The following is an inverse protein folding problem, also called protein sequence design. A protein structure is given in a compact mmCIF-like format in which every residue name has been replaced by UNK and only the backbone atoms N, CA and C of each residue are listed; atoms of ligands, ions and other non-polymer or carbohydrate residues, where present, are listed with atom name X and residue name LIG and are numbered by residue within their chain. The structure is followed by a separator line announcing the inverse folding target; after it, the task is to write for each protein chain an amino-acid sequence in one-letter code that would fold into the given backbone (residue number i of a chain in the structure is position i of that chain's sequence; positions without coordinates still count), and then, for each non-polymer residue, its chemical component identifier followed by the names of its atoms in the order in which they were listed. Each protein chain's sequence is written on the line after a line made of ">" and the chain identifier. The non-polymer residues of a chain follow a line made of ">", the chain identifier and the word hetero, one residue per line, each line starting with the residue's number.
data_IF_002194176510
#
_entry.id   IF_002194176510
#
_cell.length_a   1.000
_cell.length_b   1.000
_cell.length_c   1.000
_cell.angle_alpha   90.00
_cell.angle_beta   90.00
_cell.angle_gamma   90.00
#
_symmetry.space_group_name_H-M   'P 1'
#
loop_
_entity.id
_entity.type
_entity.pdbx_description
1 polymer ?
#
# COMPACT_ATOMS: atom_id res chain seq x y z
N UNK A 1 -20.92 -22.51 17.56
CA UNK A 1 -20.04 -20.87 17.51
C UNK A 1 -20.78 -19.78 18.15
N UNK A 2 -20.03 -18.87 19.06
CA UNK A 2 -20.72 -17.52 19.11
C UNK A 2 -21.11 -16.73 17.41
N UNK A 3 -22.43 -16.17 17.42
CA UNK A 3 -22.73 -15.25 16.62
C UNK A 3 -22.30 -14.16 16.00
N UNK A 4 -20.58 -13.65 16.75
CA UNK A 4 -19.69 -12.72 16.71
C UNK A 4 -18.83 -14.01 15.58
N UNK A 5 -18.75 -14.94 15.77
CA UNK A 5 -17.61 -15.91 15.20
C UNK A 5 -18.40 -16.30 13.67
N UNK A 6 -19.48 -16.51 13.97
CA UNK A 6 -20.33 -16.72 12.40
C UNK A 6 -20.40 -15.22 11.71
N UNK A 7 -20.30 -14.16 12.28
CA UNK A 7 -19.95 -12.88 11.56
C UNK A 7 -18.70 -12.60 11.02
N UNK A 8 -17.98 -12.97 11.64
CA UNK A 8 -16.73 -12.51 11.09
C UNK A 8 -16.16 -13.72 10.46
N UNK A 9 -16.41 -14.83 10.50
CA UNK A 9 -15.95 -16.01 9.71
C UNK A 9 -17.24 -17.41 9.51
N UNK A 10 -18.08 -16.66 8.57
CA UNK A 10 -19.66 -17.76 8.09
C UNK A 10 -18.95 -19.05 7.81
N UNK A 11 -19.85 -19.96 8.78
CA UNK A 11 -19.25 -21.53 8.26
C UNK A 11 -19.61 -21.71 6.96
N UNK A 12 -20.32 -21.10 5.88
CA UNK A 12 -20.35 -21.89 4.56
C UNK A 12 -19.46 -21.21 3.72
N UNK A 13 -18.09 -20.98 4.41
CA UNK A 13 -17.11 -20.70 3.53
C UNK A 13 -15.72 -21.58 3.70
N UNK A 14 -16.21 -22.29 4.59
CA UNK A 14 -15.78 -23.33 4.66
C UNK A 14 -13.95 -23.46 5.70
N UNK A 15 -13.42 -24.74 5.82
CA UNK A 15 -12.50 -24.48 7.39
C UNK A 15 -11.23 -23.91 6.30
N UNK A 16 -10.98 -24.26 5.16
CA UNK A 16 -9.90 -23.68 4.88
C UNK A 16 -9.79 -22.20 4.44
N UNK A 17 -10.87 -21.69 4.20
CA UNK A 17 -11.32 -20.17 3.87
C UNK A 17 -10.74 -19.63 5.25
N UNK A 18 -11.32 -20.23 6.59
CA UNK A 18 -11.37 -19.91 7.83
C UNK A 18 -9.34 -19.78 8.49
N UNK A 19 -8.76 -20.79 7.79
CA UNK A 19 -7.40 -20.82 8.08
C UNK A 19 -6.29 -19.79 7.21
N UNK A 20 -6.98 -19.43 6.17
CA UNK A 20 -6.28 -18.78 5.01
C UNK A 20 -6.81 -17.21 5.71
N UNK A 21 -7.90 -17.11 6.45
CA UNK A 21 -8.31 -15.77 6.80
C UNK A 21 -7.33 -15.67 7.91
N UNK A 22 -6.99 -16.12 8.65
CA UNK A 22 -6.18 -15.80 10.21
C UNK A 22 -5.00 -15.97 9.93
N UNK A 23 -4.31 -16.84 8.45
CA UNK A 23 -3.05 -16.67 8.08
C UNK A 23 -2.66 -15.24 7.73
N UNK A 24 -3.74 -14.99 6.91
CA UNK A 24 -3.47 -13.24 6.14
C UNK A 24 -3.69 -11.99 7.82
N UNK A 25 -4.57 -11.92 8.22
CA UNK A 25 -4.76 -11.44 8.83
C UNK A 25 -3.71 -11.64 10.06
N UNK A 26 -3.14 -12.92 10.46
CA UNK A 26 -1.81 -12.81 11.31
C UNK A 26 -0.55 -12.17 10.78
N UNK A 27 -0.76 -12.60 8.90
CA UNK A 27 0.95 -11.90 8.76
C UNK A 27 0.42 -10.38 8.76
N UNK A 28 -0.41 -10.08 8.10
CA UNK A 28 -1.07 -8.16 7.70
C UNK A 28 -1.07 -7.69 9.53
N UNK A 29 -0.88 -8.51 10.40
CA UNK A 29 -0.30 -7.82 11.58
C UNK A 29 0.94 -7.85 11.55
N UNK A 30 1.89 -8.73 11.36
CA UNK A 30 3.47 -8.20 11.22
C UNK A 30 3.78 -7.37 10.19
N UNK A 31 3.34 -7.30 9.34
CA UNK A 31 3.27 -6.08 8.42
C UNK A 31 3.40 -4.81 8.93
N UNK A 32 2.04 -4.91 9.26
CA UNK A 32 1.94 -3.45 9.91
C UNK A 32 2.48 -2.67 11.12
N UNK A 33 3.06 -3.95 11.56
CA UNK A 33 4.20 -3.46 12.51
C UNK A 33 5.27 -3.11 12.37
N UNK A 34 5.82 -3.55 10.97
CA UNK A 34 6.84 -3.17 10.40
C UNK A 34 6.50 -1.93 9.72
N UNK A 35 5.84 -1.44 9.01
CA UNK A 35 5.08 -0.36 8.30
C UNK A 35 5.23 0.55 9.19
N UNK A 36 5.81 0.82 10.63
CA UNK A 36 6.18 2.20 11.61
C UNK A 36 7.61 1.45 12.29
N UNK A 37 7.80 0.25 12.67
CA UNK A 37 9.26 -0.27 13.37
C UNK A 37 10.50 -0.25 11.97
N UNK A 38 10.07 -0.17 10.85
CA UNK A 38 10.95 -0.44 9.69
C UNK A 38 11.95 1.19 9.53
N UNK A 39 11.03 2.28 8.84
CA UNK A 39 11.27 3.44 9.14
C UNK A 39 12.16 4.40 10.32
N UNK A 40 11.85 4.02 12.18
CA UNK A 40 11.86 4.06 13.24
C UNK A 40 13.60 3.04 13.15
N UNK A 41 13.38 2.03 12.55
CA UNK A 41 14.49 1.43 12.82
C UNK A 41 15.92 2.17 11.82
N UNK A 42 15.59 2.70 10.65
CA UNK A 42 16.83 3.44 9.47
C UNK A 42 17.08 4.31 10.47
N UNK A 43 15.66 5.65 11.06
CA UNK A 43 15.90 6.44 11.60
C UNK A 43 16.67 6.49 12.89
N UNK A 44 17.20 4.91 13.77
CA UNK A 44 18.13 5.05 14.76
C UNK A 44 19.02 4.74 14.59
N UNK A 45 19.66 4.48 13.00
CA UNK A 45 21.30 4.45 12.40
C UNK A 45 21.92 5.46 12.08
N UNK A 46 20.80 6.38 11.47
CA UNK A 46 21.12 7.59 10.69
C UNK A 46 20.29 8.66 10.91
N UNK A 47 20.86 10.02 10.72
CA UNK A 47 19.99 11.02 10.39
C UNK A 47 19.95 11.37 9.33
N UNK A 48 21.05 11.01 7.91
CA UNK A 48 20.75 11.44 6.96
C UNK A 48 19.41 11.02 6.31
N UNK A 49 18.67 12.81 6.19
CA UNK A 49 17.05 12.07 5.13
C UNK A 49 17.63 11.36 3.57
N UNK A 50 18.04 11.38 3.34
CA UNK A 50 18.77 10.28 1.97
C UNK A 50 18.95 9.21 1.81
N UNK A 51 19.06 8.55 3.16
CA UNK A 51 19.56 7.21 3.60
C UNK A 51 18.11 6.50 4.78
N UNK A 52 17.66 7.70 5.23
CA UNK A 52 16.25 7.21 5.88
C UNK A 52 14.86 7.21 4.51
N UNK A 53 14.78 7.70 3.57
CA UNK A 53 14.12 7.92 2.74
C UNK A 53 14.42 6.64 2.30
N UNK A 54 15.44 5.64 1.79
CA UNK A 54 15.59 4.56 1.41
C UNK A 54 14.41 3.55 1.92
N UNK A 55 13.97 3.80 3.05
CA UNK A 55 13.03 2.98 3.67
C UNK A 55 11.99 2.76 3.06
N UNK A 56 11.22 3.93 2.72
CA UNK A 56 9.94 3.59 1.69
C UNK A 56 10.56 3.41 0.31
N UNK A 57 11.48 3.32 -0.23
CA UNK A 57 12.33 3.45 -1.70
C UNK A 57 12.21 1.53 -1.79
N UNK A 58 12.60 1.69 -0.63
CA UNK A 58 13.03 -0.49 -0.80
C UNK A 58 12.10 -1.24 -0.30
N UNK A 59 11.01 -0.59 -0.02
CA UNK A 59 9.53 -1.09 0.45
C UNK A 59 8.80 -0.81 -1.72
N UNK A 60 9.18 0.03 -2.11
CA UNK A 60 8.21 -0.07 -3.44
C UNK A 60 8.90 -0.49 -4.90
N UNK A 61 10.85 -0.46 -4.46
CA UNK A 61 11.34 -0.71 -5.63
C UNK A 61 11.36 -2.42 -5.64
N UNK A 62 10.88 -3.34 -5.10
CA UNK A 62 10.99 -4.58 -5.42
C UNK A 62 9.79 -5.12 -5.75
N UNK A 63 8.69 -4.26 -5.90
CA UNK A 63 7.17 -4.08 -6.68
C UNK A 63 7.72 -3.76 -7.80
N UNK A 64 8.22 -2.80 -8.08
CA UNK A 64 8.23 -2.38 -9.41
C UNK A 64 9.52 -3.17 -10.35
N UNK A 65 10.39 -4.04 -9.78
CA UNK A 65 11.00 -4.82 -9.98
C UNK A 65 10.64 -6.20 -10.71
N UNK A 66 10.14 -6.71 -9.44
CA UNK A 66 9.64 -7.81 -9.65
C UNK A 66 7.89 -8.52 -9.95
N UNK A 67 7.56 -6.92 -9.40
CA UNK A 67 5.66 -7.25 -9.22
C UNK A 67 5.50 -8.16 -10.39
N UNK A 68 5.63 -7.56 -12.02
CA UNK A 68 5.20 -8.77 -13.30
C UNK A 68 5.77 -9.70 -13.31
N UNK A 69 7.11 -9.88 -12.79
CA UNK A 69 7.76 -11.31 -12.71
C UNK A 69 7.47 -12.46 -12.01
N UNK A 70 6.95 -12.01 -10.72
CA UNK A 70 6.24 -12.94 -9.61
C UNK A 70 4.86 -13.39 -9.93
N UNK A 71 4.11 -13.06 -10.85
CA UNK A 71 3.09 -12.84 -11.61
C UNK A 71 3.35 -14.25 -12.43
N UNK A 72 4.47 -14.53 -13.37
CA UNK A 72 4.75 -15.14 -13.95
C UNK A 72 5.42 -16.68 -13.34
N UNK A 73 5.85 -16.26 -11.89
CA UNK A 73 6.68 -17.06 -11.14
C UNK A 73 5.14 -18.34 -10.47
N UNK A 74 4.12 -17.49 -9.98
CA UNK A 74 3.19 -17.97 -9.89
C UNK A 74 2.23 -18.95 -10.58
N UNK A 75 2.67 -19.00 -11.58
CA UNK A 75 1.76 -19.60 -12.47
C UNK A 75 2.47 -21.39 -13.05
N UNK A 76 3.81 -20.93 -13.00
CA UNK A 76 4.64 -22.28 -13.41
C UNK A 76 5.02 -23.01 -12.09
N UNK A 77 4.73 -22.14 -10.87
CA UNK A 77 5.36 -23.40 -9.42
C UNK A 77 3.60 -23.31 -9.26
N UNK A 78 4.00 -24.16 -7.50
CA UNK A 78 3.15 -24.49 -6.73
C UNK A 78 2.92 -23.51 -5.75
N UNK A 79 1.59 -22.74 -5.92
CA UNK A 79 1.57 -21.69 -5.38
C UNK A 79 1.54 -21.53 -3.72
N UNK A 80 1.09 -22.58 -3.25
CA UNK A 80 1.35 -22.67 -1.59
C UNK A 80 2.47 -22.73 -1.62
N UNK A 81 3.52 -23.86 -2.49
CA UNK A 81 5.17 -23.64 -1.86
C UNK A 81 5.36 -22.32 -2.01
N UNK A 82 5.13 -21.35 -3.22
CA UNK A 82 5.54 -19.96 -3.38
C UNK A 82 5.50 -19.56 -1.53
N UNK A 83 4.55 -19.55 -1.33
CA UNK A 83 3.91 -18.66 -0.39
C UNK A 83 4.64 -19.20 1.29
N UNK A 84 4.85 -20.30 1.14
CA UNK A 84 5.51 -20.81 2.39
C UNK A 84 7.29 -20.73 2.35
N UNK A 85 8.30 -21.12 0.84
CA UNK A 85 8.98 -20.53 1.05
C UNK A 85 9.47 -18.65 1.34
N UNK A 86 8.91 -18.04 0.36
CA UNK A 86 8.86 -16.55 0.77
C UNK A 86 8.50 -16.73 2.52
N UNK A 87 7.33 -17.07 2.89
CA UNK A 87 7.21 -16.70 4.38
C UNK A 87 8.78 -16.95 4.91
N UNK A 88 8.72 -18.46 4.98
CA UNK A 88 10.34 -18.93 5.19
C UNK A 88 11.07 -17.84 5.21
N UNK A 89 11.62 -17.45 4.21
CA UNK A 89 12.73 -16.58 3.95
C UNK A 89 12.56 -15.20 4.60
N UNK A 90 11.26 -14.18 4.56
CA UNK A 90 10.87 -13.75 5.43
C UNK A 90 11.49 -13.75 6.87
N UNK A 91 11.10 -14.71 7.53
CA UNK A 91 11.44 -14.89 8.88
C UNK A 91 12.64 -15.16 9.12
N UNK A 92 13.85 -15.68 8.31
CA UNK A 92 14.93 -16.02 8.08
C UNK A 92 15.71 -14.68 8.01
N UNK A 93 15.57 -13.97 7.29
CA UNK A 93 15.90 -12.07 7.15
C UNK A 93 15.37 -11.58 8.04
N UNK A 94 14.39 -11.41 9.21
CA UNK A 94 14.25 -11.14 10.13
C UNK A 94 15.07 -11.24 11.47
N UNK A 95 15.01 -12.62 11.76
CA UNK A 95 16.07 -13.28 12.34
C UNK A 95 17.07 -13.09 12.64
N UNK A 96 17.89 -12.80 11.05
CA UNK A 96 19.26 -12.37 10.84
C UNK A 96 19.61 -10.38 11.51
N UNK A 97 18.42 -10.43 11.10
CA UNK A 97 18.53 -8.75 11.86
C UNK A 97 18.04 -8.33 13.05
N UNK A 98 17.20 -9.67 13.66
CA UNK A 98 16.99 -9.43 15.19
C UNK A 98 18.40 -9.83 15.88
N UNK A 99 18.89 -10.62 15.30
CA UNK A 99 20.39 -11.07 15.71
C UNK A 99 21.31 -10.08 15.40
N UNK A 100 21.28 -9.39 14.67
CA UNK A 100 22.50 -7.59 14.58
C UNK A 100 22.03 -6.97 15.32
N UNK A 101 20.95 -6.92 15.69
CA UNK A 101 20.77 -5.49 16.42
C UNK A 101 20.55 -6.06 18.03
N UNK A 102 20.93 -7.52 18.21
CA UNK A 102 21.03 -8.19 19.74
C UNK A 102 22.74 -8.44 19.85
N UNK A 103 22.76 -8.47 18.94
CA UNK A 103 24.72 -8.46 18.98
C UNK A 103 25.55 -7.45 18.62
N UNK A 104 24.61 -6.25 19.02
CA UNK A 104 25.15 -4.96 18.59
C UNK A 104 26.44 -4.68 17.16
N UNK A 105 26.02 -5.38 16.39
CA UNK A 105 26.40 -5.30 14.68
C UNK A 105 25.60 -4.83 13.86
N UNK A 106 24.45 -4.36 13.74
CA UNK A 106 23.21 -3.76 13.22
C UNK A 106 23.81 -2.22 12.59
N UNK A 107 23.81 -2.16 11.35
CA UNK A 107 24.20 -0.74 10.51
C UNK A 107 23.10 -0.89 9.41
N UNK A 108 23.57 0.40 9.12
CA UNK A 108 22.69 0.88 8.11
C UNK A 108 22.40 0.13 6.70
N UNK A 109 23.63 -0.56 6.24
CA UNK A 109 23.42 -1.62 5.23
C UNK A 109 23.01 -2.90 5.79
N UNK A 110 23.26 -3.20 7.01
CA UNK A 110 22.39 -4.63 7.26
C UNK A 110 21.08 -4.45 7.36
N UNK A 111 20.41 -3.10 7.91
CA UNK A 111 18.67 -2.69 7.81
C UNK A 111 18.14 -1.95 6.07
N UNK A 112 19.13 -1.71 5.35
CA UNK A 112 18.39 -1.48 4.23
C UNK A 112 18.54 -2.78 3.40
N UNK A 113 19.54 -4.07 3.70
CA UNK A 113 19.16 -5.16 2.52
C UNK A 113 18.21 -5.74 3.02
N UNK A 114 17.99 -5.72 4.64
CA UNK A 114 16.75 -6.75 5.39
C UNK A 114 15.74 -6.24 4.55
N UNK A 115 15.77 -4.96 4.49
CA UNK A 115 14.12 -4.28 3.94
C UNK A 115 14.06 -4.52 2.17
N UNK A 116 14.74 -4.46 1.34
CA UNK A 116 14.93 -5.38 0.45
C UNK A 116 14.42 -6.01 0.02
N UNK A 117 14.93 -6.99 0.93
CA UNK A 117 14.84 -8.71 0.74
C UNK A 117 13.65 -8.84 1.42
N UNK A 118 12.76 -8.23 2.67
CA UNK A 118 11.77 -8.70 2.93
C UNK A 118 10.77 -7.82 2.24
N UNK A 119 10.56 -7.23 1.21
CA UNK A 119 10.06 -6.23 0.43
C UNK A 119 10.30 -7.45 -0.94
N UNK A 120 11.14 -7.88 -1.36
CA UNK A 120 11.00 -9.05 -2.53
C UNK A 120 10.48 -10.17 -2.20
N UNK A 121 10.43 -10.52 -1.51
CA UNK A 121 9.77 -11.68 -0.65
C UNK A 121 8.50 -11.66 -0.64
N UNK A 122 8.07 -10.40 -0.08
CA UNK A 122 6.63 -9.71 -0.02
C UNK A 122 5.90 -10.13 -1.46
N UNK A 123 6.36 -9.48 -2.00
CA UNK A 123 5.73 -9.41 -3.62
C UNK A 123 5.67 -10.81 -3.63
N UNK A 124 6.55 -12.03 -3.81
CA UNK A 124 6.28 -12.96 -4.23
C UNK A 124 5.25 -13.95 -3.85
N UNK A 125 5.37 -13.48 -2.19
CA UNK A 125 3.75 -14.26 -1.13
C UNK A 125 2.95 -13.55 -1.66
N UNK A 126 2.70 -12.20 -1.68
CA UNK A 126 1.26 -11.56 -2.12
C UNK A 126 0.67 -11.33 -3.10
N UNK A 127 1.70 -12.19 -4.29
CA UNK A 127 1.33 -12.64 -5.90
C UNK A 127 0.65 -14.01 -5.45
N UNK A 128 1.19 -14.85 -5.06
CA UNK A 128 0.31 -16.26 -4.73
C UNK A 128 -0.29 -16.31 -3.56
N UNK A 129 -0.55 -15.27 -2.50
CA UNK A 129 -1.85 -15.69 -1.53
C UNK A 129 -3.23 -14.88 -2.42
N UNK A 130 -3.06 -13.76 -3.34
CA UNK A 130 -4.24 -13.16 -4.36
C UNK A 130 -5.13 -14.54 -5.34
N UNK A 131 -4.73 -15.73 -5.68
CA UNK A 131 -4.59 -16.36 -6.25
C UNK A 131 -5.42 -18.04 -5.42
N UNK A 132 -5.60 -17.60 -3.82
CA UNK A 132 -6.10 -19.01 -3.49
C UNK A 132 -7.65 -18.55 -3.17
N UNK A 133 -7.94 -17.31 -2.51
CA UNK A 133 -9.28 -17.00 -2.86
C UNK A 133 -10.52 -17.90 -3.77
N UNK A 134 -9.60 -17.54 -5.04
CA UNK A 134 -10.90 -18.23 -6.39
C UNK A 134 -10.65 -19.56 -6.26
N UNK A 135 -10.09 -20.30 -5.34
CA UNK A 135 -9.34 -21.59 -5.49
C UNK A 135 -10.55 -22.24 -4.44
N UNK A 136 -10.80 -21.61 -3.35
CA UNK A 136 -11.13 -22.18 -2.17
C UNK A 136 -12.59 -21.71 -2.22
N UNK A 137 -13.36 -20.79 -2.55
CA UNK A 137 -14.43 -20.17 -2.26
C UNK A 137 -15.39 -20.19 -3.64
N UNK A 138 -16.53 -20.50 -3.78
CA UNK A 138 -17.76 -20.27 -4.93
C UNK A 138 -17.73 -19.63 -5.44
N UNK A 139 -17.96 -18.65 -6.74
CA UNK A 139 -18.25 -17.72 -7.29
C UNK A 139 -18.89 -16.32 -6.60
N UNK A 140 -20.33 -17.21 -6.15
CA UNK A 140 -21.33 -16.68 -5.34
C UNK A 140 -20.59 -15.64 -4.22
N UNK A 141 -19.86 -16.77 -3.17
CA UNK A 141 -19.27 -16.14 -1.89
C UNK A 141 -18.27 -15.68 -2.15
N UNK A 142 -17.47 -14.55 -3.00
CA UNK A 142 -16.14 -14.26 -3.12
C UNK A 142 -15.97 -12.81 -3.47
N UNK A 143 -17.37 -12.02 -3.26
CA UNK A 143 -17.61 -10.71 -2.26
C UNK A 143 -17.60 -11.22 -0.71
N UNK A 144 -18.20 -12.03 -0.07
CA UNK A 144 -17.91 -11.63 1.02
C UNK A 144 -16.63 -12.13 1.55
N UNK A 145 -16.10 -13.14 1.20
CA UNK A 145 -14.74 -13.66 1.39
C UNK A 145 -13.77 -12.20 0.99
N UNK A 146 -13.51 -11.41 -0.59
CA UNK A 146 -12.66 -10.89 -0.68
C UNK A 146 -12.80 -9.87 1.07
N UNK A 147 -14.36 -9.34 1.33
CA UNK A 147 -15.04 -8.23 1.90
C UNK A 147 -13.87 -8.51 3.45
N UNK A 148 -14.26 -10.40 4.18
CA UNK A 148 -13.03 -10.31 5.23
C UNK A 148 -11.52 -10.51 5.35
N UNK A 149 -10.97 -10.31 4.24
CA UNK A 149 -9.88 -10.72 4.20
C UNK A 149 -9.26 -8.69 4.00
N UNK A 150 -10.26 -8.13 3.25
CA UNK A 150 -10.03 -6.27 3.18
C UNK A 150 -10.40 -5.93 4.73
N UNK A 151 -11.37 -6.26 5.16
CA UNK A 151 -11.54 -5.82 6.80
C UNK A 151 -10.36 -5.94 7.87
N UNK A 152 -9.70 -7.36 7.60
CA UNK A 152 -7.81 -8.12 8.64
C UNK A 152 -7.29 -6.91 7.87
N UNK A 153 -6.97 -6.64 6.69
CA UNK A 153 -5.64 -5.82 6.41
C UNK A 153 -6.00 -4.28 6.87
N UNK A 154 -7.11 -3.70 6.56
CA UNK A 154 -7.23 -2.62 6.95
C UNK A 154 -7.61 -2.01 8.65
N UNK A 155 -8.14 -3.12 9.16
CA UNK A 155 -7.85 -3.18 10.86
C UNK A 155 -6.29 -3.21 11.62
N UNK A 156 -5.58 -4.66 10.49
CA UNK A 156 -4.76 -5.45 11.63
C UNK A 156 -3.27 -4.67 11.03
N UNK A 157 -3.28 -4.39 9.79
CA UNK A 157 -2.53 -3.68 9.55
C UNK A 157 -2.04 -2.37 9.30
N UNK A 158 -3.12 -1.64 8.86
CA UNK A 158 -3.15 -0.19 8.77
C UNK A 158 -3.27 0.56 10.23
N UNK A 159 -5.01 0.18 10.53
CA UNK A 159 -4.91 0.44 11.98
C UNK A 159 -4.35 -0.03 13.46
N UNK A 160 -4.32 -1.26 13.11
CA UNK A 160 -3.74 -1.66 14.77
C UNK A 160 -1.74 -1.81 14.53
N UNK A 161 -1.39 -2.54 13.70
CA UNK A 161 0.05 -2.47 12.87
C UNK A 161 1.38 -1.41 13.25
N UNK A 162 0.33 -0.33 12.61
CA UNK A 162 1.53 1.11 12.59
C UNK A 162 1.68 1.47 14.34
N UNK A 163 0.95 1.17 15.32
CA UNK A 163 0.97 1.81 16.62
C UNK A 163 1.37 1.56 17.57
N UNK A 164 1.30 0.00 17.33
CA UNK A 164 1.61 -1.39 18.44
C UNK A 164 3.31 -1.52 17.76
N UNK A 165 3.81 -1.76 15.98
CA UNK A 165 4.52 -1.17 16.20
C UNK A 165 5.95 -0.11 16.60
N UNK A 166 5.30 0.94 16.47
CA UNK A 166 5.95 2.24 17.30
C UNK A 166 6.20 1.59 18.56
N UNK A 167 4.67 1.32 18.98
CA UNK A 167 5.16 1.20 20.53
C UNK A 167 6.12 0.19 20.87
N UNK A 168 6.25 -0.76 20.27
CA UNK A 168 6.83 -2.21 20.28
C UNK A 168 8.30 -1.92 20.34
N UNK A 169 8.47 -1.17 19.21
CA UNK A 169 10.09 -0.14 19.27
C UNK A 169 9.92 0.91 20.38
N UNK A 170 9.83 1.26 20.93
CA UNK A 170 9.75 1.95 22.11
C UNK A 170 10.05 1.16 23.22
N UNK A 171 9.61 -0.29 23.44
CA UNK A 171 10.49 -0.96 24.06
C UNK A 171 11.69 -1.44 23.82
N UNK A 172 11.93 -1.45 22.39
CA UNK A 172 13.40 -2.45 22.13
C UNK A 172 13.46 -2.59 21.10
N UNK A 173 14.10 -1.85 19.98
CA UNK A 173 14.60 -1.86 18.82
C UNK A 173 14.31 -2.86 18.00
N UNK A 174 14.47 -4.31 18.60
CA UNK A 174 14.55 -5.96 17.71
C UNK A 174 12.95 -6.19 18.50
N UNK A 175 12.33 -6.01 19.44
CA UNK A 175 10.63 -6.35 20.15
C UNK A 175 9.80 -6.38 18.59
N UNK A 176 9.51 -5.45 17.90
CA UNK A 176 8.77 -5.77 16.63
C UNK A 176 9.24 -6.52 15.78
N UNK A 177 10.22 -6.82 15.42
CA UNK A 177 10.15 -7.57 14.49
C UNK A 177 10.83 -9.06 15.20
N UNK A 178 11.02 -9.13 16.31
CA UNK A 178 10.35 -10.34 17.11
C UNK A 178 9.23 -10.89 17.10
N UNK A 179 8.42 -10.11 17.27
CA UNK A 179 6.41 -10.02 17.51
C UNK A 179 6.20 -10.41 15.74
N UNK A 180 7.43 -9.78 14.89
CA UNK A 180 6.36 -10.03 13.09
C UNK A 180 7.20 -11.58 12.86
N UNK A 181 8.43 -12.02 13.11
CA UNK A 181 8.75 -13.17 13.20
C UNK A 181 7.62 -14.41 13.87
N UNK A 182 7.33 -14.52 15.42
CA UNK A 182 6.23 -15.41 15.63
C UNK A 182 4.81 -14.82 14.11
N UNK A 183 4.41 -13.48 14.02
CA UNK A 183 3.35 -13.66 13.07
C UNK A 183 3.60 -14.58 11.92
N UNK A 184 4.79 -14.26 11.20
CA UNK A 184 5.21 -15.22 10.18
C UNK A 184 4.82 -16.63 9.87
N UNK A 185 6.02 -17.31 11.65
CA UNK A 185 5.91 -18.57 11.63
C UNK A 185 4.62 -19.19 11.93
N UNK A 186 3.41 -18.89 12.55
CA UNK A 186 2.03 -18.71 12.40
C UNK A 186 1.01 -18.49 11.24
N UNK A 187 1.70 -17.74 10.38
CA UNK A 187 0.87 -17.85 8.70
C UNK A 187 1.81 -19.06 7.99
N UNK A 188 3.08 -19.22 8.45
CA UNK A 188 3.51 -20.39 7.31
C UNK A 188 2.95 -21.50 8.21
N UNK A 189 2.69 -21.93 9.57
CA UNK A 189 2.02 -23.41 10.27
C UNK A 189 0.30 -23.01 9.26
N UNK A 190 -0.01 -22.05 9.58
CA UNK A 190 -1.69 -21.91 8.85
C UNK A 190 -2.01 -22.36 7.26
N UNK A 191 -0.90 -21.93 6.47
CA UNK A 191 -0.93 -22.20 5.11
C UNK A 191 -0.24 -23.57 4.67
N UNK A 192 0.71 -24.15 5.79
CA UNK A 192 0.59 -25.50 5.63
C UNK A 192 -0.09 -26.35 5.76
N UNK A 193 -1.26 -26.28 6.13
CA UNK A 193 -2.46 -27.07 6.30
C UNK A 193 -3.40 -26.63 5.45
N UNK A 194 -3.79 -25.74 4.57
CA UNK A 194 -4.70 -25.72 3.48
C UNK A 194 -4.63 -26.89 2.66
N UNK A 195 -5.85 -27.40 2.82
CA UNK A 195 -5.89 -28.11 1.24
C UNK A 195 -6.58 -27.50 -0.48
N UNK A 196 -5.27 -27.07 -0.92
CA UNK A 196 -5.17 -26.49 -1.77
C UNK A 196 -5.02 -27.56 -3.12
N UNK A 197 -5.66 -27.47 -4.36
CA UNK A 197 -5.20 -28.46 -5.62
C UNK A 197 -3.86 -28.10 -5.53
N UNK A 198 -3.34 -29.13 -5.87
CA UNK A 198 -1.37 -29.56 -6.19
C UNK A 198 -1.34 -28.75 -8.07
N UNK A 199 -0.38 -28.31 -8.22
CA UNK A 199 0.01 -28.13 -9.40
C UNK A 199 0.20 -27.23 -9.71
N UNK A 200 0.92 -26.19 -10.98
CA UNK A 200 1.22 -25.06 -11.19
C UNK A 200 -0.43 -24.92 -12.03
N UNK A 201 -1.33 -24.44 -12.73
CA UNK A 201 -2.27 -23.56 -13.09
C UNK A 201 -1.93 -23.79 -14.93
N UNK A 202 -2.24 -25.22 -15.67
CA UNK A 202 -1.33 -25.07 -17.13
C UNK A 202 -2.68 -24.52 -17.34
N UNK A 203 -1.58 -22.86 -18.05
CA UNK A 203 -1.89 -22.38 -19.55
C UNK A 203 -0.76 -21.80 -19.99
N UNK A 204 -0.38 -22.02 -21.13
CA UNK A 204 0.41 -21.57 -21.73
C UNK A 204 -0.25 -20.43 -22.02
N UNK A 205 0.13 -19.10 -21.30
CA UNK A 205 -0.27 -18.12 -21.61
C UNK A 205 1.24 -17.91 -21.47
N UNK A 206 1.28 -17.28 -23.33
CA UNK A 206 2.88 -16.72 -23.80
C UNK A 206 2.74 -15.00 -23.41
N UNK A 207 2.99 -14.82 -21.89
CA UNK A 207 3.27 -13.72 -21.49
C UNK A 207 4.48 -12.95 -22.31
N UNK A 208 4.41 -11.86 -22.94
CA UNK A 208 5.42 -11.30 -23.23
C UNK A 208 4.93 -9.24 -22.69
N UNK A 209 5.14 -9.87 -21.21
CA UNK A 209 5.13 -9.05 -19.98
C UNK A 209 5.80 -7.27 -20.75
N UNK A 210 6.77 -7.43 -21.42
CA UNK A 210 6.88 -5.83 -22.04
C UNK A 210 6.21 -5.25 -23.01
N UNK A 211 5.67 -6.52 -23.83
CA UNK A 211 4.91 -6.27 -25.00
C UNK A 211 3.33 -5.46 -24.94
N UNK A 212 3.03 -6.54 -23.47
CA UNK A 212 1.84 -6.12 -22.84
C UNK A 212 1.53 -5.02 -22.17
N UNK A 213 2.48 -4.48 -21.72
CA UNK A 213 3.33 -3.18 -20.81
C UNK A 213 2.68 -2.01 -22.19
N UNK A 214 3.27 -2.61 -23.25
CA UNK A 214 3.61 -1.36 -24.11
C UNK A 214 2.38 -1.24 -25.07
N UNK A 215 1.52 -2.26 -24.94
CA UNK A 215 0.01 -2.31 -26.04
C UNK A 215 -0.66 -1.23 -24.81
N UNK A 216 -0.52 -1.62 -23.48
CA UNK A 216 -1.50 -1.35 -22.08
C UNK A 216 -1.44 0.57 -22.81
N UNK A 217 0.18 0.81 -22.61
CA UNK A 217 0.37 2.29 -22.45
C UNK A 217 0.26 2.90 -23.85
N UNK A 218 -0.25 2.29 -25.31
CA UNK A 218 -0.27 2.66 -26.15
C UNK A 218 -2.31 3.37 -25.90
N UNK A 219 -2.90 1.90 -25.89
CA UNK A 219 -4.25 1.89 -25.50
C UNK A 219 -4.28 3.22 -24.54
N UNK A 220 -3.85 3.02 -23.39
CA UNK A 220 -4.24 4.69 -22.57
C UNK A 220 -3.34 5.87 -23.08
N UNK A 221 -2.71 6.12 -23.54
CA UNK A 221 -2.32 7.20 -24.58
C UNK A 221 -3.27 7.86 -25.40
N UNK A 222 -4.24 6.76 -26.34
CA UNK A 222 -5.41 6.76 -26.86
C UNK A 222 -6.77 7.53 -26.05
N UNK A 223 -6.62 7.14 -24.93
CA UNK A 223 -8.44 7.06 -24.19
C UNK A 223 -7.85 8.57 -23.11
N UNK A 224 -8.02 9.23 -23.06
CA UNK A 224 -7.90 10.49 -22.52
C UNK A 224 -8.14 10.75 -21.41
N UNK A 225 -9.84 10.26 -20.72
CA UNK A 225 -10.41 9.84 -19.73
C UNK A 225 -8.82 9.14 -18.57
N UNK A 226 -8.55 8.06 -19.17
CA UNK A 226 -7.54 7.05 -18.64
C UNK A 226 -5.94 7.74 -18.49
N UNK A 227 -5.74 8.10 -19.14
CA UNK A 227 -4.90 9.12 -19.26
C UNK A 227 -4.70 9.89 -18.65
N UNK A 228 -5.55 10.64 -17.91
CA UNK A 228 -5.67 11.89 -17.04
C UNK A 228 -5.29 11.22 -15.97
N UNK A 229 -5.94 10.07 -15.05
CA UNK A 229 -5.99 9.39 -14.44
C UNK A 229 -4.38 8.99 -13.64
N UNK A 230 -3.74 8.24 -15.09
CA UNK A 230 -2.76 7.93 -15.01
C UNK A 230 -1.70 9.04 -14.06
N UNK A 231 -1.66 9.91 -15.39
CA UNK A 231 -0.79 11.46 -14.40
C UNK A 231 -0.82 11.57 -13.26
N UNK A 232 -2.11 11.79 -13.52
CA UNK A 232 -2.54 12.19 -11.51
C UNK A 232 -2.26 11.23 -10.51
N UNK A 233 -1.83 9.97 -10.97
CA UNK A 233 -1.22 8.67 -10.14
C UNK A 233 -0.19 8.90 -9.74
N UNK A 234 0.53 8.92 -10.72
CA UNK A 234 2.05 9.19 -11.26
C UNK A 234 2.34 10.45 -10.04
N UNK A 235 2.19 11.69 -10.29
CA UNK A 235 2.09 12.82 -10.03
C UNK A 235 2.14 12.62 -8.48
N UNK A 236 0.68 12.22 -8.04
CA UNK A 236 0.34 11.95 -6.83
C UNK A 236 1.69 11.02 -6.09
N UNK A 237 1.77 10.22 -6.49
CA UNK A 237 2.91 8.96 -5.86
C UNK A 237 3.98 9.65 -5.63
N UNK A 238 4.74 10.25 -6.77
CA UNK A 238 5.73 10.99 -6.56
C UNK A 238 5.93 12.28 -5.25
N UNK A 239 5.18 13.20 -5.35
CA UNK A 239 4.69 14.24 -4.31
C UNK A 239 4.39 13.55 -3.03
N UNK A 240 3.64 12.38 -2.95
CA UNK A 240 3.38 12.08 -1.61
C UNK A 240 4.22 11.20 -0.81
N UNK A 241 4.76 10.55 -1.98
CA UNK A 241 6.13 9.54 -1.37
C UNK A 241 7.13 10.48 -1.01
N UNK A 242 7.78 11.56 -1.41
CA UNK A 242 9.09 11.94 -1.46
C UNK A 242 8.62 13.22 0.09
N UNK A 243 7.15 13.27 0.17
CA UNK A 243 6.91 13.95 1.93
C UNK A 243 6.67 13.03 2.49
N UNK A 244 6.73 11.46 2.58
CA UNK A 244 6.59 10.49 3.18
C UNK A 244 7.46 9.72 3.68
N UNK A 245 8.28 9.45 2.71
CA UNK A 245 9.82 8.66 3.11
C UNK A 245 10.21 9.43 4.13
N UNK A 246 10.29 11.15 4.36
CA UNK A 246 10.93 11.49 5.59
C UNK A 246 10.21 11.81 6.51
N UNK A 247 9.01 11.18 6.77
CA UNK A 247 7.34 11.12 7.62
C UNK A 247 8.03 11.20 9.10
N UNK A 248 8.89 10.19 9.24
CA UNK A 248 9.40 9.69 10.53
C UNK A 248 10.43 10.99 10.90
N UNK A 249 11.48 11.56 10.21
CA UNK A 249 12.04 12.89 10.81
C UNK A 249 11.84 13.46 10.83
N UNK A 250 10.61 13.96 10.09
CA UNK A 250 9.73 14.93 10.52
C UNK A 250 8.86 14.72 11.73
N UNK A 251 8.76 13.84 12.41
CA UNK A 251 7.71 13.74 13.62
C UNK A 251 8.88 13.49 14.55
N UNK A 252 10.38 13.22 14.29
CA UNK A 252 11.27 13.00 15.39
C UNK A 252 11.78 14.36 15.78
N UNK A 253 12.19 15.22 14.50
CA UNK A 253 13.29 16.44 14.70
C UNK A 253 12.14 18.00 14.14
N UNK A 254 11.27 17.56 14.33
CA UNK A 254 10.13 18.73 14.02
C UNK A 254 8.70 18.66 14.77
N UNK A 255 7.88 17.59 14.96
CA UNK A 255 7.23 17.90 15.79
C UNK A 255 7.39 17.07 17.14
N UNK A 256 8.60 16.37 17.32
CA UNK A 256 9.51 16.24 18.82
C UNK A 256 8.36 15.17 19.20
N UNK A 257 7.51 14.58 18.54
CA UNK A 257 6.95 13.24 18.89
C UNK A 257 7.44 12.27 19.43
N UNK A 258 8.39 11.84 19.70
CA UNK A 258 9.15 9.98 19.44
C UNK A 258 8.45 9.33 18.76
N UNK A 259 9.04 8.01 18.96
CA UNK A 259 8.60 6.86 18.04
C UNK A 259 7.16 6.71 18.26
N UNK A 260 6.43 6.76 19.49
CA UNK A 260 4.99 6.46 19.31
C UNK A 260 4.05 7.60 18.32
N UNK A 261 4.71 8.85 18.80
CA UNK A 261 4.40 9.99 18.21
C UNK A 261 3.87 9.56 16.74
N UNK A 262 4.77 8.80 15.88
CA UNK A 262 5.35 8.46 14.57
C UNK A 262 3.79 7.49 14.21
N UNK A 263 3.88 6.56 15.03
CA UNK A 263 3.02 5.75 14.96
C UNK A 263 1.61 6.17 15.12
N UNK A 264 1.64 7.51 15.89
CA UNK A 264 -0.11 8.06 16.21
C UNK A 264 -0.63 8.85 14.89
N UNK A 265 0.41 9.33 14.09
CA UNK A 265 0.29 10.26 12.45
C UNK A 265 -0.17 9.04 12.05
N UNK A 266 0.39 7.73 11.93
CA UNK A 266 0.07 6.57 10.75
C UNK A 266 -1.34 6.12 11.23
N UNK A 267 -1.37 6.14 12.54
CA UNK A 267 -2.97 5.51 12.82
C UNK A 267 -4.07 6.45 12.88
N UNK A 268 -3.88 8.01 12.90
CA UNK A 268 -4.85 9.52 12.86
C UNK A 268 -4.96 8.96 11.08
N UNK A 269 -3.99 8.64 10.54
CA UNK A 269 -4.51 8.30 8.99
C UNK A 269 -5.12 7.55 8.60
N UNK A 270 -4.85 6.16 9.33
CA UNK A 270 -5.84 5.11 9.20
C UNK A 270 -6.98 5.15 9.74
N UNK A 271 -7.49 5.68 10.74
CA UNK A 271 -8.81 5.94 11.53
C UNK A 271 -9.65 7.44 10.45
N UNK A 272 -9.02 8.02 9.84
CA UNK A 272 -9.79 8.71 8.82
C UNK A 272 -9.80 8.00 7.25
N UNK A 273 -9.15 7.33 7.41
CA UNK A 273 -9.35 6.19 6.02
C UNK A 273 -11.05 5.35 6.57
N UNK A 274 -10.92 5.37 7.81
CA UNK A 274 -12.18 4.39 8.12
C UNK A 274 -13.43 5.22 8.19
N UNK A 275 -13.65 6.64 8.51
CA UNK A 275 -14.50 7.34 8.25
C UNK A 275 -14.51 7.65 6.87
N UNK A 276 -13.66 7.37 6.49
CA UNK A 276 -14.03 8.01 4.90
C UNK A 276 -14.85 6.51 4.02
N UNK A 277 -14.67 5.54 4.60
CA UNK A 277 -15.13 3.62 4.14
C UNK A 277 -16.29 4.80 3.98
N UNK A 278 -16.98 4.37 5.91
CA UNK A 278 -18.54 5.02 5.81
C UNK A 278 -18.92 5.90 5.35
N UNK A 279 -18.21 7.00 4.95
CA UNK A 279 -18.87 8.51 4.31
C UNK A 279 -19.13 8.15 2.94
N UNK A 280 -17.87 6.97 2.09
CA UNK A 280 -18.09 6.97 0.75
C UNK A 280 -19.47 6.90 0.21
N UNK A 281 -20.14 6.27 0.50
CA UNK A 281 -21.59 5.93 -0.18
C UNK A 281 -22.98 7.19 0.03
N UNK A 282 -21.91 8.02 1.19
CA UNK A 282 -23.33 9.34 1.23
C UNK A 282 -22.66 10.35 0.18
N UNK A 283 -21.33 10.30 0.07
CA UNK A 283 -20.77 11.57 -0.52
C UNK A 283 -21.03 10.91 -2.16
N UNK A 284 -20.78 9.75 -2.72
CA UNK A 284 -21.31 9.59 -3.88
C UNK A 284 -21.93 9.82 -4.63
N UNK A 285 -23.36 9.74 -3.66
CA UNK A 285 -24.70 10.26 -3.97
C UNK A 285 -25.09 11.46 -4.44
N UNK A 286 -24.74 12.46 -3.23
CA UNK A 286 -24.77 14.04 -3.14
C UNK A 286 -24.03 14.92 -3.81
N UNK A 287 -22.84 14.45 -3.83
CA UNK A 287 -21.36 14.77 -4.35
C UNK A 287 -21.51 14.84 -5.81
N UNK A 288 -21.55 15.21 -7.08
CA UNK A 288 -20.85 14.80 -8.63
C UNK A 288 -19.42 14.87 -8.74
N UNK A 289 -18.95 13.54 -9.33
CA UNK A 289 -18.12 12.79 -9.40
C UNK A 289 -16.57 13.74 -9.44
N UNK A 290 -16.86 14.39 -10.35
CA UNK A 290 -15.84 15.77 -10.60
C UNK A 290 -15.67 16.66 -9.70
N UNK A 291 -16.59 17.36 -8.90
CA UNK A 291 -16.30 18.04 -7.58
C UNK A 291 -15.56 17.13 -6.66
N UNK A 292 -16.10 16.01 -6.54
CA UNK A 292 -15.23 15.08 -5.62
C UNK A 292 -14.08 14.89 -6.14
N UNK A 293 -13.26 14.70 -7.15
CA UNK A 293 -12.30 14.36 -7.52
C UNK A 293 -11.00 15.73 -7.73
N UNK A 294 -11.66 17.30 -7.83
CA UNK A 294 -11.15 18.29 -7.28
C UNK A 294 -11.11 18.39 -6.16
N UNK A 295 -12.11 18.27 -5.10
CA UNK A 295 -11.73 18.25 -4.16
C UNK A 295 -11.09 17.16 -3.14
N UNK A 296 -10.53 16.60 -3.45
CA UNK A 296 -9.65 15.15 -3.14
C UNK A 296 -8.19 15.62 -3.22
N UNK A 297 -7.96 16.04 -4.82
CA UNK A 297 -6.61 16.80 -4.93
C UNK A 297 -6.52 18.14 -4.51
N UNK A 298 -7.54 19.40 -4.12
CA UNK A 298 -7.27 20.27 -3.51
C UNK A 298 -6.77 19.95 -2.05
N UNK A 299 -7.59 18.86 -1.33
CA UNK A 299 -7.06 19.00 -0.13
C UNK A 299 -5.82 17.98 0.09
N UNK A 300 -5.28 17.31 -1.21
CA UNK A 300 -4.27 16.71 -1.09
C UNK A 300 -2.77 18.48 -1.12
N UNK A 301 -3.22 18.82 -1.90
CA UNK A 301 -3.08 20.66 -1.94
C UNK A 301 -2.50 21.01 -0.62
N UNK A 302 -3.38 21.39 0.36
CA UNK A 302 -3.67 22.00 1.76
C UNK A 302 -2.89 20.87 2.30
N UNK A 303 -3.33 19.37 2.61
CA UNK A 303 -2.53 19.06 3.38
C UNK A 303 -0.85 19.12 3.43
N UNK A 304 -0.20 18.97 2.14
CA UNK A 304 0.89 19.22 1.82
C UNK A 304 1.49 20.59 2.75
N UNK A 305 0.81 22.09 1.80
CA UNK A 305 0.57 22.91 2.94
C UNK A 305 0.87 23.09 4.14
N UNK A 306 0.21 22.58 5.17
CA UNK A 306 -0.20 22.18 6.50
C UNK A 306 0.97 21.41 7.00
N UNK A 307 1.32 20.67 6.25
CA UNK A 307 3.16 19.81 6.90
C UNK A 307 4.30 20.40 6.88
N UNK A 308 4.20 21.35 5.70
CA UNK A 308 5.33 22.43 5.21
C UNK A 308 5.62 23.59 6.42
N UNK A 309 3.93 23.97 7.11
CA UNK A 309 4.23 25.25 7.73
C UNK A 309 4.27 24.15 9.25
N UNK A 310 3.44 23.46 9.61
CA UNK A 310 3.42 23.00 11.03
C UNK A 310 4.43 22.70 11.87
N UNK A 311 4.77 22.81 13.47
CA UNK A 311 5.61 22.20 14.35
C UNK A 311 4.46 21.97 15.19
N UNK A 312 3.20 21.66 14.86
CA UNK A 312 2.83 21.55 16.45
C UNK A 312 1.75 20.20 16.02
N UNK A 313 2.12 19.24 17.13
CA UNK A 313 1.95 17.45 17.11
C UNK A 313 0.12 17.62 16.64
N UNK A 314 -0.23 18.17 17.60
CA UNK A 314 -2.01 18.20 17.43
C UNK A 314 -2.72 18.22 16.09
N UNK A 315 -1.73 19.35 15.47
CA UNK A 315 -2.34 19.63 14.12
C UNK A 315 -2.11 18.48 13.22
N UNK A 316 -0.38 18.23 13.35
CA UNK A 316 -0.35 17.32 12.72
C UNK A 316 -1.13 15.87 12.66
N UNK A 317 -1.62 15.41 13.59
CA UNK A 317 -2.40 14.78 13.56
C UNK A 317 -4.03 14.36 13.42
N UNK A 318 -4.55 15.65 13.11
CA UNK A 318 -5.55 16.28 12.66
C UNK A 318 -5.73 16.59 10.86
N UNK A 319 -4.37 17.01 10.01
CA UNK A 319 -3.88 17.22 8.79
C UNK A 319 -3.82 15.68 8.57
N UNK A 320 -3.27 14.68 8.94
CA UNK A 320 -3.27 13.06 8.98
C UNK A 320 -4.72 12.77 9.19
N UNK A 321 -5.36 12.88 9.63
CA UNK A 321 -6.87 12.40 9.72
C UNK A 321 -7.23 12.50 8.57
N UNK A 322 -7.41 13.90 8.58
CA UNK A 322 -7.94 14.39 6.75
C UNK A 322 -7.09 13.70 5.76
N UNK A 323 -5.99 13.25 5.64
CA UNK A 323 -5.48 12.65 4.60
C UNK A 323 -6.11 11.35 4.55
N UNK A 324 -6.29 10.08 5.89
CA UNK A 324 -6.72 9.24 5.08
C UNK A 324 -8.52 9.11 4.66
N UNK A 325 -8.94 10.64 5.58
CA UNK A 325 -10.45 10.57 4.53
C UNK A 325 -10.86 10.93 2.85
N UNK A 326 -9.95 11.95 2.58
CA UNK A 326 -9.67 11.97 1.27
C UNK A 326 -9.12 10.56 0.71
N UNK A 327 -7.96 10.39 0.64
CA UNK A 327 -7.45 9.64 0.20
C UNK A 327 -7.91 8.00 -0.13
N UNK A 328 -8.86 7.67 0.73
CA UNK A 328 -9.63 6.33 0.48
C UNK A 328 -10.57 6.91 -0.40
N UNK A 329 -11.43 7.86 -0.19
CA UNK A 329 -12.23 8.39 -1.14
C UNK A 329 -11.64 8.74 -2.42
N UNK A 330 -10.53 9.19 -2.62
CA UNK A 330 -9.74 9.19 -3.83
C UNK A 330 -9.13 7.86 -4.69
N UNK A 331 -8.94 6.65 -3.79
CA UNK A 331 -8.43 5.57 -3.94
C UNK A 331 -9.85 4.60 -4.63
N UNK A 332 -10.65 4.82 -4.12
CA UNK A 332 -12.22 4.23 -4.04
C UNK A 332 -12.65 4.32 -5.40
N UNK A 333 -12.71 6.31 -5.90
CA UNK A 333 -13.72 6.73 -6.76
C UNK A 333 -12.52 6.37 -8.19
N UNK A 334 -11.14 6.49 -8.09
CA UNK A 334 -10.40 7.19 -9.11
C UNK A 334 -10.22 5.45 -9.91
N UNK A 335 -10.61 3.74 -8.69
CA UNK A 335 -10.49 2.76 -8.98
C UNK A 335 -11.83 2.51 -10.10
N UNK A 336 -12.97 2.81 -9.30
CA UNK A 336 -13.79 2.64 -9.95
C UNK A 336 -14.44 3.18 -11.48
N UNK A 337 -13.77 4.54 -11.41
CA UNK A 337 -14.16 5.03 -13.04
C UNK A 337 -12.75 4.14 -14.19
N UNK A 338 -11.83 4.17 -13.46
CA UNK A 338 -11.41 3.07 -14.30
C UNK A 338 -11.24 1.89 -14.75
N UNK A 339 -12.29 0.92 -13.72
CA UNK A 339 -12.82 -0.15 -14.06
C UNK A 339 -13.82 -0.02 -14.84
N UNK A 340 -14.75 0.88 -14.81
CA UNK A 340 -15.53 1.49 -16.14
C UNK A 340 -15.14 1.89 -17.24
N UNK A 341 -14.31 2.61 -17.04
CA UNK A 341 -13.84 3.18 -18.76
C UNK A 341 -12.65 2.36 -19.07
N UNK A 342 -11.94 1.37 -19.25
CA UNK A 342 -11.44 0.18 -19.60
C UNK A 342 -11.71 -1.03 -19.92
N UNK A 343 -11.82 -1.33 -21.66
CA UNK A 343 -12.77 -2.82 -21.34
C UNK A 343 -11.81 -3.86 -20.94
N UNK A 344 -13.01 -4.79 -20.55
CA UNK A 344 -12.44 -6.03 -20.04
C UNK A 344 -10.84 -6.63 -20.95
N UNK A 345 -11.18 -6.77 -22.16
CA UNK A 345 -9.32 -7.17 -22.82
C UNK A 345 -8.19 -6.61 -22.29
N UNK A 346 -8.52 -5.36 -22.01
CA UNK A 346 -7.49 -4.25 -21.67
C UNK A 346 -7.03 -4.39 -20.21
N UNK A 347 -8.30 -4.55 -19.22
CA UNK A 347 -7.81 -4.35 -17.75
C UNK A 347 -6.45 -4.90 -17.29
N UNK A 348 -6.09 -6.06 -17.79
CA UNK A 348 -4.46 -6.52 -16.94
C UNK A 348 -3.72 -5.78 -17.54
N UNK A 349 -3.55 -5.37 -19.21
CA UNK A 349 -2.70 -4.47 -19.27
C UNK A 349 -2.49 -3.19 -18.97
N UNK A 350 -3.66 -2.49 -18.56
CA UNK A 350 -3.51 -1.22 -18.01
C UNK A 350 -3.79 -1.22 -16.46
N UNK A 351 -4.04 -2.68 -15.88
CA UNK A 351 -3.55 -2.90 -14.64
C UNK A 351 -2.16 -2.72 -14.28
N UNK A 352 -1.45 -3.75 -15.27
CA UNK A 352 0.09 -3.67 -15.14
C UNK A 352 0.87 -1.77 -15.08
N UNK A 353 0.04 -1.39 -16.29
CA UNK A 353 0.77 0.10 -16.79
C UNK A 353 -0.20 0.98 -15.11
N UNK A 354 -0.50 0.89 -14.38
CA UNK A 354 -1.19 1.58 -13.30
C UNK A 354 0.02 0.68 -12.64
N UNK A 355 0.38 -0.16 -12.19
CA UNK A 355 0.73 -1.06 -11.02
C UNK A 355 2.38 -0.03 -11.08
N UNK A 356 2.87 0.26 -12.15
CA UNK A 356 4.49 0.48 -12.45
C UNK A 356 4.50 1.99 -12.49
N UNK A 357 3.40 2.34 -12.66
CA UNK A 357 2.99 3.79 -12.16
C UNK A 357 2.65 4.43 -10.73
N UNK A 358 2.64 3.56 -9.91
CA UNK A 358 2.23 3.64 -8.50
C UNK A 358 3.46 3.75 -8.02
N UNK A 359 4.12 1.95 -8.21
CA UNK A 359 5.34 1.81 -7.47
C UNK A 359 6.44 2.97 -8.42
N UNK A 360 7.01 2.60 -9.95
CA UNK A 360 7.87 3.42 -10.33
C UNK A 360 7.86 5.24 -9.10
N UNK A 361 6.10 5.89 -9.34
CA UNK A 361 6.41 7.32 -8.47
C UNK A 361 6.33 6.68 -6.94
N UNK A 362 6.53 6.14 -5.80
CA UNK A 362 6.89 5.79 -5.13
C UNK A 362 8.15 5.89 -5.02
N UNK A 363 8.79 4.83 -5.65
CA UNK A 363 10.57 4.89 -6.27
C UNK A 363 10.95 6.29 -6.00
N UNK A 364 10.81 6.76 -7.56
CA UNK A 364 11.25 7.80 -7.55
C UNK A 364 10.67 9.24 -6.63
N UNK A 365 9.57 9.41 -6.45
CA UNK A 365 9.42 10.13 -4.88
C UNK A 365 10.11 9.88 -3.78
N UNK A 366 10.44 8.63 -3.39
CA UNK A 366 11.37 8.41 -2.13
C UNK A 366 12.46 9.18 -2.00
N UNK A 367 13.44 8.47 -3.44
CA UNK A 367 14.44 9.10 -3.71
C UNK A 367 14.75 10.70 -4.15
N UNK A 368 13.60 11.58 -4.51
CA UNK A 368 13.81 12.58 -4.42
C UNK A 368 13.42 13.88 -2.92
N UNK A 369 12.66 12.72 -2.20
CA UNK A 369 11.95 13.60 -0.84
C UNK A 369 13.62 13.49 -0.33
N UNK A 370 14.08 12.46 0.06
CA UNK A 370 15.50 12.23 0.70
C UNK A 370 16.25 12.90 -0.02
N UNK A 371 16.81 12.97 -1.34
CA UNK A 371 17.70 14.25 -1.80
C UNK A 371 17.45 15.50 -1.46
N UNK A 372 15.88 16.04 -1.46
CA UNK A 372 15.55 17.21 -1.41
C UNK A 372 15.46 17.54 0.37
N UNK A 373 15.26 16.75 1.15
CA UNK A 373 15.40 17.08 2.52
C UNK A 373 16.83 16.93 3.04
N UNK A 374 17.86 16.12 2.42
CA UNK A 374 19.14 16.20 2.95
C UNK A 374 19.73 17.98 2.37
N UNK A 375 19.53 18.46 1.16
CA UNK A 375 19.71 19.57 1.04
C UNK A 375 19.25 20.62 1.64
N UNK A 376 17.92 20.85 1.46
CA UNK A 376 16.95 21.77 1.88
C UNK A 376 16.44 21.68 3.40
N UNK A 377 16.86 20.43 4.13
CA UNK A 377 15.73 20.14 5.27
C UNK A 377 14.52 19.64 5.34
N UNK A 378 14.47 19.29 6.21
CA UNK A 378 13.44 17.90 6.55
C UNK A 378 11.91 18.42 6.05
N UNK A 379 11.58 19.70 6.16
CA UNK A 379 10.53 20.55 6.01
C UNK A 379 10.37 20.52 4.04
N UNK A 380 11.38 20.65 3.47
CA UNK A 380 11.23 20.96 2.22
C UNK A 380 10.41 19.97 1.35
N UNK A 381 10.70 18.65 1.25
CA UNK A 381 9.91 17.49 0.66
C UNK A 381 8.38 18.19 0.88
N UNK A 382 8.13 18.69 1.62
CA UNK A 382 6.59 19.09 2.10
C UNK A 382 5.77 20.19 1.13
N UNK A 383 7.12 21.14 0.76
CA UNK A 383 7.17 22.35 -0.20
C UNK A 383 7.06 21.45 -1.49
N UNK A 384 8.02 20.63 -1.94
CA UNK A 384 8.43 20.47 -3.26
C UNK A 384 6.43 19.29 -3.02
N UNK A 385 6.21 18.98 -2.85
CA UNK A 385 4.57 18.11 -2.73
C UNK A 385 3.85 19.01 -3.11
N UNK A 386 3.95 20.21 -2.15
CA UNK A 386 2.90 20.94 -2.07
C UNK A 386 2.49 22.40 -3.50
N UNK A 387 3.57 22.32 -4.09
CA UNK A 387 4.04 22.99 -5.36
C UNK A 387 3.71 21.56 -6.37
N UNK A 388 4.51 20.90 -6.34
CA UNK A 388 3.83 19.54 -7.73
C UNK A 388 2.17 18.81 -7.81
N UNK A 389 1.99 19.02 -6.34
CA UNK A 389 0.35 18.57 -6.39
C UNK A 389 -0.41 19.78 -6.74
N UNK A 390 -0.13 21.06 -6.21
CA UNK A 390 -0.66 22.30 -6.78
C UNK A 390 -1.05 22.31 -8.46
N UNK A 391 0.38 22.50 -8.99
CA UNK A 391 0.66 22.30 -10.21
C UNK A 391 -0.22 21.39 -11.38
N UNK A 392 -0.18 19.75 -10.62
CA UNK A 392 -0.97 18.97 -11.38
C UNK A 392 -2.66 19.26 -11.20
N UNK A 393 -3.03 19.73 -9.66
CA UNK A 393 -4.49 19.96 -10.01
C UNK A 393 -5.07 21.30 -10.65
N UNK A 394 -3.99 22.26 -11.44
CA UNK A 394 -4.32 23.46 -12.23
C UNK A 394 -3.68 22.57 -13.55
N UNK A 395 -3.74 21.85 -14.09
CA UNK A 395 -3.11 21.14 -15.17
C UNK A 395 -4.39 20.35 -15.06
N UNK A 396 -4.91 19.32 -14.84
CA UNK A 396 -6.19 18.69 -14.42
C UNK A 396 -7.46 19.26 -14.32
N UNK A 397 -7.21 20.58 -13.59
CA UNK A 397 -8.45 20.77 -13.54
C UNK A 397 -9.91 20.76 -14.52
N UNK A 398 -9.67 20.97 -16.10
CA UNK A 398 -10.58 20.97 -16.25
C UNK A 398 -10.91 19.66 -17.13
N UNK A 399 -10.12 18.47 -17.10
CA UNK A 399 -10.42 17.37 -17.39
C UNK A 399 -11.04 16.50 -16.80
N UNK A 400 -10.48 16.59 -15.59
CA UNK A 400 -11.43 15.56 -14.48
C UNK A 400 -13.26 16.19 -14.78
N UNK A 401 -13.11 17.31 -15.05
CA UNK A 401 -15.21 17.41 -14.93
C UNK A 401 -15.23 16.71 -17.07
N UNK A 402 -14.31 16.43 -17.35
CA UNK A 402 -14.84 15.96 -18.75
C UNK A 402 -14.78 13.71 -18.68
N UNK A 403 -14.28 13.77 -17.63
CA UNK A 403 -14.29 12.21 -17.04
C UNK A 403 -15.60 11.71 -16.64
N UNK A 404 -16.27 13.01 -15.55
CA UNK A 404 -17.56 12.68 -15.01
C UNK A 404 -18.23 12.53 -16.07
N UNK A 405 -18.40 13.26 -17.32
CA UNK A 405 -19.54 13.33 -18.51
C UNK A 405 -19.74 12.50 -19.03
N UNK A 406 -17.91 11.31 -19.07
CA UNK A 406 -18.54 9.97 -20.01
C UNK A 406 -19.08 9.06 -19.23
N UNK A 407 -19.32 8.98 -17.65
CA UNK A 407 -19.83 8.41 -17.00
C UNK A 407 -21.36 8.47 -17.67
N UNK A 408 -21.73 9.91 -17.68
CA UNK A 408 -23.37 9.85 -18.15
C UNK A 408 -23.87 9.53 -19.34
N UNK A 409 -23.11 9.71 -20.30
CA UNK A 409 -23.22 9.40 -21.72
C UNK A 409 -23.56 8.10 -22.00
N UNK A 410 -22.39 7.25 -21.63
CA UNK A 410 -22.04 5.73 -21.78
C UNK A 410 -23.68 5.13 -21.01
N UNK A 411 -24.43 5.58 -19.73
CA UNK A 411 -26.04 5.04 -19.47
C UNK A 411 -26.87 5.81 -20.07
N UNK A 412 -26.90 6.58 -20.91
CA UNK A 412 -28.34 6.57 -22.26
C UNK A 412 -28.46 5.77 -23.53
N UNK A 413 -27.16 5.21 -23.93
CA UNK A 413 -27.17 3.98 -25.19
C UNK A 413 -27.43 2.93 -24.75
N UNK A 414 -28.00 2.27 -23.59
CA UNK A 414 -28.87 1.14 -23.44
C UNK A 414 -30.36 1.62 -23.01
N UNK A 415 -31.00 2.50 -23.84
CA UNK A 415 -32.40 2.65 -23.23
C UNK A 415 -33.43 1.90 -24.46
#
# INVERSE_FOLDING_TARGET
>A
MSRVAEAIAPARLGPDFRRLMASTWVSNLGDGIALAAGPLLVASQTRSPALVSMALLLVGLPWLLFGLFAGAVADRVDRKQMVLVANLLRTLVLALLVASIATGVVSIAVVLSAMFLLGTAEVFADTAYRTFLPMMVDKADLGIANARLQAGFITLNQFAGAPLGAALFAVGMAVPFGVQIGCGLLAVVLVSRLALPAGPVRGEVDTHVVRDIADGVRWMMGHPPVRTLALVIVTFNITWAAAWAILVLYSLDVLHMGPVGYGLLTTAAAAGGLVGTFLYGWVERHVPLATLMRVCLGLEVVMHLGFALTTVAWLALLIMFGFGVYAFLWGTLSQAVRQRAVPMEYQGRVGSVYSVAIFGGIVVGAALGGFIAEHWGVTAPFWFAFVGSGLTLVLVWRQLGHIAHVDQTSGLDEG
#
